data_IF_517550464998
#
_entry.id   IF_517550464998
#
_cell.length_a   1.000
_cell.length_b   1.000
_cell.length_c   1.000
_cell.angle_alpha   90.00
_cell.angle_beta   90.00
_cell.angle_gamma   90.00
#
_symmetry.space_group_name_H-M   'P 1'
#
loop_
_entity.id
_entity.type
_entity.pdbx_description
1 polymer ?
#
# COMPACT_ATOMS: atom_id res chain seq x y z
N UNK A 1 -13.88 -1.35 -9.61
CA UNK A 1 -14.21 -0.09 -9.73
C UNK A 1 -13.61 0.80 -9.43
N UNK A 2 -12.95 1.56 -10.74
CA UNK A 2 -12.29 2.59 -10.70
C UNK A 2 -12.63 3.68 -9.58
N UNK A 3 -11.96 3.86 -8.87
CA UNK A 3 -11.62 5.34 -7.95
C UNK A 3 -11.60 6.41 -8.54
N UNK A 4 -12.22 7.25 -8.86
CA UNK A 4 -12.32 7.99 -9.52
C UNK A 4 -11.27 9.17 -8.25
N UNK A 5 -10.36 9.73 -9.16
CA UNK A 5 -9.25 10.95 -8.69
C UNK A 5 -9.56 12.08 -7.61
N UNK A 6 -11.30 12.33 -8.40
CA UNK A 6 -12.01 13.65 -7.89
C UNK A 6 -12.60 12.86 -6.69
N UNK A 7 -13.14 11.29 -6.31
CA UNK A 7 -13.31 11.31 -5.40
C UNK A 7 -12.36 10.65 -3.89
N UNK A 8 -11.14 10.16 -4.30
CA UNK A 8 -9.86 10.01 -3.83
C UNK A 8 -9.55 11.31 -3.28
N UNK A 9 -9.14 12.57 -4.01
CA UNK A 9 -8.99 14.06 -3.50
C UNK A 9 -9.50 14.44 -2.17
N UNK A 10 -11.53 14.23 -2.46
CA UNK A 10 -12.41 14.84 -1.40
C UNK A 10 -12.34 14.18 -0.33
N UNK A 11 -11.58 12.34 -0.33
CA UNK A 11 -11.53 11.68 0.89
C UNK A 11 -10.21 12.48 1.84
N UNK A 12 -9.26 12.60 0.85
CA UNK A 12 -8.31 13.11 1.63
C UNK A 12 -8.17 14.30 2.10
N UNK A 13 -8.80 15.16 1.61
CA UNK A 13 -9.40 16.82 1.83
C UNK A 13 -10.33 16.38 3.41
N UNK A 14 -11.49 15.76 3.08
CA UNK A 14 -12.35 15.34 4.16
C UNK A 14 -11.48 14.58 5.56
N UNK A 15 -10.28 13.99 5.37
CA UNK A 15 -9.58 13.04 6.28
C UNK A 15 -8.56 14.32 6.79
N UNK A 16 -8.16 15.31 6.19
CA UNK A 16 -7.08 16.05 6.43
C UNK A 16 -8.36 17.33 7.27
N UNK A 17 -9.24 17.92 6.66
CA UNK A 17 -10.11 18.80 7.57
C UNK A 17 -10.24 18.19 9.25
N UNK A 18 -10.52 17.28 8.87
CA UNK A 18 -10.62 16.04 10.14
C UNK A 18 -9.83 15.89 11.25
N UNK A 19 -8.48 15.81 10.70
CA UNK A 19 -7.28 15.38 11.14
C UNK A 19 -7.03 16.58 11.57
N UNK A 20 -6.60 17.81 11.43
CA UNK A 20 -6.56 19.39 12.20
C UNK A 20 -7.63 19.83 13.19
N UNK A 21 -8.80 19.06 12.67
CA UNK A 21 -10.03 19.50 13.46
C UNK A 21 -9.78 19.41 15.18
N UNK A 22 -9.55 18.05 15.27
CA UNK A 22 -9.39 17.21 16.57
C UNK A 22 -7.76 17.43 17.07
N UNK A 23 -8.11 16.65 18.69
CA UNK A 23 -6.92 17.25 19.09
C UNK A 23 -5.53 16.12 18.92
N UNK A 24 -4.41 16.57 19.29
CA UNK A 24 -3.42 15.83 18.81
C UNK A 24 -3.39 13.99 18.74
N UNK A 25 -3.92 13.99 20.26
CA UNK A 25 -4.17 12.30 20.66
C UNK A 25 -5.11 11.73 19.82
N UNK A 26 -5.89 12.41 19.46
CA UNK A 26 -7.19 11.52 18.37
C UNK A 26 -6.49 11.36 16.51
N UNK A 27 -5.62 11.85 16.69
CA UNK A 27 -4.62 12.00 15.30
C UNK A 27 -4.33 10.33 14.36
N UNK A 28 -3.43 10.26 15.15
CA UNK A 28 -3.82 8.08 15.06
C UNK A 28 -4.81 7.30 14.53
N UNK A 29 -5.66 7.87 15.61
CA UNK A 29 -7.34 6.72 15.44
C UNK A 29 -8.04 7.44 14.20
N UNK A 30 -7.84 8.78 13.87
CA UNK A 30 -8.45 9.97 12.68
C UNK A 30 -8.11 8.71 11.27
N UNK A 31 -6.65 8.75 11.24
CA UNK A 31 -5.40 7.96 10.47
C UNK A 31 -6.39 6.31 9.95
N UNK A 32 -6.24 6.11 11.19
CA UNK A 32 -6.36 4.84 11.16
C UNK A 32 -7.90 4.19 10.88
N UNK A 33 -8.64 4.62 11.77
CA UNK A 33 -10.25 4.90 11.14
C UNK A 33 -10.38 5.15 9.14
N UNK A 34 -10.16 6.61 8.92
CA UNK A 34 -9.74 6.82 7.40
C UNK A 34 -8.99 5.47 6.80
N UNK A 35 -8.06 4.93 6.67
CA UNK A 35 -7.38 4.22 6.48
C UNK A 35 -8.10 2.63 5.62
N UNK A 36 -9.18 2.50 7.03
CA UNK A 36 -9.39 1.07 7.02
C UNK A 36 -11.18 1.57 6.46
N UNK A 37 -11.84 2.60 6.92
CA UNK A 37 -12.51 2.90 5.90
C UNK A 37 -12.60 3.09 4.41
N UNK A 38 -11.50 3.72 3.77
CA UNK A 38 -11.15 3.89 2.52
C UNK A 38 -11.53 2.49 2.09
N UNK A 39 -10.45 1.24 2.56
CA UNK A 39 -10.15 0.26 2.36
C UNK A 39 -11.62 -0.61 2.04
N UNK A 40 -12.46 -0.26 2.77
CA UNK A 40 -13.52 -1.20 2.71
C UNK A 40 -14.80 -0.47 2.42
N UNK A 41 -14.53 0.79 1.56
CA UNK A 41 -15.63 1.57 0.46
C UNK A 41 -14.65 1.21 -0.69
N UNK A 42 -13.08 1.19 -0.74
CA UNK A 42 -12.91 0.55 -2.19
C UNK A 42 -13.58 -1.40 -2.49
N UNK A 43 -12.80 -2.20 -1.30
CA UNK A 43 -13.24 -3.58 -1.76
C UNK A 43 -13.71 -3.83 -0.06
N UNK A 44 -15.03 -4.31 0.62
CA UNK A 44 -14.94 -4.79 1.86
C UNK A 44 -14.27 -5.95 1.79
N UNK A 45 -15.03 -6.56 1.17
CA UNK A 45 -14.63 -8.61 0.85
C UNK A 45 -13.35 -8.77 1.44
N UNK A 46 -12.26 -8.34 1.06
CA UNK A 46 -11.06 -8.12 1.29
C UNK A 46 -10.40 -7.57 2.60
N UNK A 47 -11.20 -6.48 3.57
CA UNK A 47 -11.07 -5.73 4.42
C UNK A 47 -10.38 -7.23 5.83
N UNK A 48 -11.22 -7.95 5.93
CA UNK A 48 -10.39 -9.21 6.64
C UNK A 48 -9.50 -9.74 6.69
N UNK A 49 -8.95 -10.10 5.22
CA UNK A 49 -7.76 -10.24 4.97
C UNK A 49 -6.70 -9.37 5.07
N UNK A 50 -6.75 -7.65 4.76
CA UNK A 50 -5.97 -7.04 5.27
C UNK A 50 -5.50 -6.85 7.05
N UNK A 51 -7.15 -7.07 7.61
CA UNK A 51 -6.49 -7.45 9.28
C UNK A 51 -5.79 -8.28 9.56
N UNK A 52 -6.39 -9.28 8.85
CA UNK A 52 -5.34 -10.35 9.14
C UNK A 52 -3.61 -10.46 8.97
N UNK A 53 -3.56 -10.13 7.89
CA UNK A 53 -2.06 -9.80 7.75
C UNK A 53 -1.39 -8.82 8.57
N UNK A 54 -1.89 -7.64 9.08
CA UNK A 54 -1.50 -6.55 10.39
C UNK A 54 -1.30 -7.77 11.20
N UNK A 55 -2.72 -8.19 11.51
CA UNK A 55 -2.27 -8.89 13.04
C UNK A 55 -1.20 -10.00 13.26
N UNK A 56 -1.19 -10.36 11.89
CA UNK A 56 0.19 -11.95 11.94
C UNK A 56 1.26 -11.31 11.89
N UNK A 57 1.89 -10.03 11.09
CA UNK A 57 2.85 -9.68 11.20
C UNK A 57 3.20 -8.71 12.14
N UNK A 58 2.17 -7.95 13.07
CA UNK A 58 2.31 -7.14 14.08
C UNK A 58 3.15 -8.19 14.90
N UNK A 59 2.08 -9.50 15.55
CA UNK A 59 2.52 -10.53 16.23
C UNK A 59 3.85 -11.04 16.04
N UNK A 60 4.35 -11.45 14.71
CA UNK A 60 5.64 -11.98 14.34
C UNK A 60 6.63 -11.50 15.25
N UNK A 61 6.14 -9.71 14.36
CA UNK A 61 7.64 -8.48 14.51
C UNK A 61 7.42 -8.86 16.58
N UNK A 62 6.59 -8.61 16.85
CA UNK A 62 7.03 -8.92 17.81
C UNK A 62 7.48 -9.96 18.87
N UNK A 63 7.43 -11.47 18.41
CA UNK A 63 8.30 -12.40 18.71
C UNK A 63 9.47 -12.24 18.28
N UNK A 64 10.09 -11.39 17.09
CA UNK A 64 11.19 -11.78 16.28
C UNK A 64 12.13 -10.38 17.98
N UNK A 65 11.10 -9.36 18.14
CA UNK A 65 11.79 -8.81 18.85
C UNK A 65 12.02 -9.18 19.87
N UNK A 66 11.08 -9.75 21.19
CA UNK A 66 11.57 -10.67 21.96
C UNK A 66 12.58 -11.54 22.29
N UNK A 67 12.77 -12.62 20.92
CA UNK A 67 13.64 -13.20 21.09
C UNK A 67 15.14 -12.39 20.03
N UNK A 68 15.38 -11.33 20.10
CA UNK A 68 16.36 -10.61 19.51
C UNK A 68 17.56 -11.02 20.04
N UNK A 69 17.85 -11.74 21.07
CA UNK A 69 18.98 -12.57 21.52
C UNK A 69 19.41 -13.44 21.31
N UNK A 70 18.26 -14.58 20.96
CA UNK A 70 18.54 -15.71 20.41
C UNK A 70 18.35 -15.61 18.99
N UNK A 71 19.39 -15.72 17.97
CA UNK A 71 19.55 -15.57 16.63
C UNK A 71 18.46 -16.21 15.84
N UNK A 72 18.57 -17.47 16.12
CA UNK A 72 18.06 -19.00 15.68
C UNK A 72 16.86 -18.62 15.45
N UNK A 73 15.81 -18.40 16.83
CA UNK A 73 14.69 -18.29 16.87
C UNK A 73 13.63 -16.93 16.51
N UNK A 74 14.83 -16.01 16.53
CA UNK A 74 14.46 -14.71 15.82
C UNK A 74 14.57 -15.12 14.08
N UNK A 75 15.35 -15.99 13.59
CA UNK A 75 15.70 -15.82 12.05
C UNK A 75 14.29 -16.97 11.75
N UNK A 76 14.03 -17.86 12.52
CA UNK A 76 12.53 -18.89 12.31
C UNK A 76 11.38 -17.75 12.48
N UNK A 77 11.04 -17.12 12.96
CA UNK A 77 9.80 -16.15 13.23
C UNK A 77 10.20 -15.48 12.18
N UNK A 78 11.07 -14.53 11.74
CA UNK A 78 11.41 -13.76 10.41
C UNK A 78 10.90 -14.72 9.25
N UNK A 79 11.44 -16.20 8.85
CA UNK A 79 11.33 -16.94 7.97
C UNK A 79 9.86 -17.39 7.59
N UNK A 80 8.92 -17.38 9.04
CA UNK A 80 7.60 -17.87 9.35
C UNK A 80 6.82 -16.65 8.83
N UNK A 81 7.06 -15.70 9.23
CA UNK A 81 6.50 -14.31 8.67
C UNK A 81 6.33 -13.93 6.90
N UNK A 82 7.82 -14.32 6.77
CA UNK A 82 7.67 -13.59 5.29
C UNK A 82 7.23 -14.98 4.21
N UNK A 83 7.28 -15.85 4.61
CA UNK A 83 6.86 -17.44 4.06
C UNK A 83 5.27 -17.18 4.66
N UNK A 84 4.04 -16.57 5.39
CA UNK A 84 3.37 -16.66 5.73
C UNK A 84 2.69 -15.33 4.57
N UNK A 85 3.17 -14.25 4.28
CA UNK A 85 3.00 -12.90 4.23
C UNK A 85 2.81 -13.54 2.43
N UNK A 86 4.17 -14.21 1.97
CA UNK A 86 4.13 -14.61 0.48
C UNK A 86 3.09 -15.90 0.22
N UNK A 87 2.96 -16.31 1.20
CA UNK A 87 1.64 -17.32 1.02
C UNK A 87 0.53 -16.87 0.75
N UNK A 88 0.13 -15.75 1.29
CA UNK A 88 -1.23 -15.16 1.37
C UNK A 88 -1.17 -14.71 0.06
N UNK A 89 0.22 -13.21 -0.18
CA UNK A 89 -0.13 -12.93 -1.49
C UNK A 89 0.21 -13.94 -2.88
N UNK A 90 0.97 -14.94 -2.91
CA UNK A 90 0.47 -15.85 -3.86
C UNK A 90 -0.02 -16.62 -4.25
N UNK A 91 -1.36 -16.66 -3.28
CA UNK A 91 -2.39 -17.61 -3.04
C UNK A 91 -3.47 -16.70 -4.00
N UNK A 92 -3.61 -15.37 -3.52
CA UNK A 92 -4.54 -14.67 -4.02
C UNK A 92 -4.12 -13.94 -5.74
N UNK A 93 -2.66 -13.81 -5.83
CA UNK A 93 -2.28 -13.49 -7.05
C UNK A 93 -1.71 -14.11 -7.81
N UNK A 94 -1.32 -15.04 -7.83
CA UNK A 94 -0.91 -16.47 -9.06
C UNK A 94 -1.47 -18.03 -8.96
N UNK A 95 -2.98 -17.83 -8.02
CA UNK A 95 -3.87 -18.69 -8.02
C UNK A 95 -4.52 -18.36 -9.64
N UNK A 96 -4.72 -17.86 -10.09
CA UNK A 96 -5.82 -18.06 -11.50
C UNK A 96 -4.66 -18.39 -12.24
N UNK A 97 -3.54 -18.09 -12.16
CA UNK A 97 -2.58 -18.92 -13.36
C UNK A 97 -2.20 -20.25 -13.29
N UNK A 98 -2.46 -20.33 -11.92
CA UNK A 98 -1.85 -22.23 -11.45
C UNK A 98 -3.27 -23.38 -12.07
N UNK A 99 -4.39 -21.91 -11.55
CA UNK A 99 -5.75 -23.41 -12.19
C UNK A 99 -6.04 -23.20 -13.66
N UNK A 100 -5.61 -21.90 -14.25
CA UNK A 100 -5.53 -22.31 -16.06
C UNK A 100 -4.27 -23.51 -16.89
N UNK A 101 -3.25 -23.09 -15.96
CA UNK A 101 -2.15 -23.91 -16.38
C UNK A 101 -2.85 -25.68 -16.16
N UNK A 102 -2.96 -26.04 -14.98
CA UNK A 102 -3.57 -27.45 -14.27
C UNK A 102 -4.80 -27.54 -14.98
N UNK A 103 -6.05 -26.77 -15.79
CA UNK A 103 -7.19 -27.39 -16.44
C UNK A 103 -8.40 -27.40 -15.35
N UNK A 104 -7.85 -26.68 -14.08
CA UNK A 104 -8.77 -27.22 -13.15
C UNK A 104 -10.01 -26.41 -13.16
N UNK A 105 -11.21 -26.79 -12.72
CA UNK A 105 -12.34 -25.82 -13.56
C UNK A 105 -12.56 -25.19 -11.65
N UNK A 106 -11.74 -24.19 -10.99
CA UNK A 106 -12.30 -23.21 -10.01
C UNK A 106 -12.02 -22.36 -10.54
N UNK A 107 -13.22 -21.09 -9.99
CA UNK A 107 -13.76 -19.74 -10.25
C UNK A 107 -12.52 -18.91 -9.95
N UNK A 108 -11.91 -17.97 -11.05
CA UNK A 108 -11.54 -16.78 -10.86
C UNK A 108 -11.49 -16.17 -9.55
N UNK A 109 -10.10 -16.27 -8.87
CA UNK A 109 -9.89 -15.38 -7.37
C UNK A 109 -9.75 -13.91 -7.49
N UNK A 110 -11.30 -13.24 -7.09
CA UNK A 110 -10.67 -11.56 -6.74
C UNK A 110 -9.59 -11.35 -6.79
N UNK A 111 -8.39 -10.71 -7.20
CA UNK A 111 -7.34 -9.71 -6.73
C UNK A 111 -7.67 -8.70 -5.47
N UNK A 112 -7.51 -8.79 -4.29
CA UNK A 112 -7.48 -7.57 -3.20
C UNK A 112 -6.67 -6.69 -3.97
N UNK A 113 -8.01 -5.57 -3.56
CA UNK A 113 -6.88 -4.39 -3.94
C UNK A 113 -5.78 -3.94 -3.41
N UNK A 114 -4.25 -3.59 -3.54
CA UNK A 114 -2.88 -3.20 -3.16
C UNK A 114 -2.53 -3.89 -2.21
N UNK A 115 -2.69 -5.71 -2.60
CA UNK A 115 -2.12 -7.55 -1.09
C UNK A 115 -0.85 -6.75 -1.82
N UNK A 116 -0.46 -6.72 -2.88
CA UNK A 116 1.11 -6.42 -3.25
C UNK A 116 1.82 -5.40 -2.72
N UNK A 117 1.34 -4.24 -2.12
CA UNK A 117 1.65 -3.22 -1.63
C UNK A 117 1.74 -3.30 0.00
N UNK A 118 0.86 -3.68 0.70
CA UNK A 118 0.75 -3.68 2.08
C UNK A 118 1.31 -5.13 2.43
N UNK A 119 1.81 -6.54 1.46
CA UNK A 119 2.22 -7.22 1.88
C UNK A 119 3.82 -6.89 1.85
N UNK A 120 4.27 -6.39 0.89
CA UNK A 120 5.63 -6.01 0.97
C UNK A 120 5.99 -4.95 2.20
N UNK A 121 5.07 -3.58 2.09
CA UNK A 121 5.44 -3.13 3.38
C UNK A 121 5.70 -4.27 4.84
N UNK A 122 4.76 -4.94 5.07
CA UNK A 122 5.04 -5.42 6.51
C UNK A 122 6.12 -6.84 6.03
N UNK A 123 6.39 -7.42 5.08
CA UNK A 123 7.78 -7.85 4.67
C UNK A 123 9.16 -7.20 5.18
N UNK A 124 9.31 -5.80 4.45
CA UNK A 124 10.08 -5.01 5.06
C UNK A 124 10.03 -4.29 6.68
N UNK A 125 8.76 -4.21 7.40
CA UNK A 125 9.13 -4.17 8.61
C UNK A 125 9.38 -5.12 9.57
N UNK A 126 9.24 -6.55 9.21
CA UNK A 126 9.83 -7.86 9.58
C UNK A 126 11.54 -7.75 9.49
N UNK A 127 12.07 -7.39 8.16
CA UNK A 127 13.47 -7.40 8.16
C UNK A 127 13.90 -5.95 8.70
N UNK A 128 13.56 -5.09 8.77
CA UNK A 128 13.60 -4.12 9.91
C UNK A 128 14.03 -4.22 11.10
N UNK A 129 13.15 -4.69 11.82
CA UNK A 129 13.37 -5.28 13.12
C UNK A 129 13.78 -6.11 13.50
N UNK A 130 14.05 -7.21 12.51
CA UNK A 130 15.03 -8.78 12.63
C UNK A 130 16.43 -8.13 12.33
N UNK A 131 16.88 -7.32 11.79
CA UNK A 131 18.40 -6.65 11.51
C UNK A 131 17.99 -5.32 12.38
N UNK A 132 17.57 -4.99 13.66
CA UNK A 132 17.79 -4.21 14.50
C UNK A 132 17.65 -2.86 14.29
N UNK A 133 17.43 -2.49 12.62
CA UNK A 133 17.30 -1.29 12.59
C UNK A 133 16.27 -0.36 13.16
N UNK A 134 15.61 -0.89 13.60
CA UNK A 134 14.59 -0.47 13.69
C UNK A 134 13.52 -1.18 15.36
N UNK A 135 13.19 -0.78 16.16
CA UNK A 135 12.41 -1.05 17.18
C UNK A 135 11.34 -1.46 17.21
N UNK A 136 10.39 -2.55 17.43
CA UNK A 136 9.19 -2.92 16.99
C UNK A 136 8.38 -1.67 17.64
N UNK A 137 7.22 -1.71 17.05
CA UNK A 137 6.11 -0.89 16.89
C UNK A 137 5.04 -1.56 18.46
N UNK A 138 5.22 -0.86 19.27
CA UNK A 138 4.08 -0.93 20.34
C UNK A 138 2.93 -0.98 20.35
N UNK A 139 2.45 0.46 19.85
CA UNK A 139 1.02 0.48 19.16
C UNK A 139 0.35 -0.02 18.01
N UNK A 140 -0.44 -1.05 18.32
CA UNK A 140 -1.17 -1.83 16.95
C UNK A 140 -2.06 -0.94 16.34
N UNK A 141 -2.27 0.18 16.93
CA UNK A 141 -2.91 1.26 15.75
C UNK A 141 -2.04 2.33 15.65
N UNK A 142 -0.87 2.59 15.47
CA UNK A 142 0.46 2.89 15.16
C UNK A 142 0.57 2.17 13.58
N UNK A 143 1.12 0.56 13.68
CA UNK A 143 1.31 -0.05 13.09
C UNK A 143 0.54 -0.78 12.05
N UNK A 144 -0.63 -0.56 12.23
CA UNK A 144 -2.00 -0.75 11.38
C UNK A 144 -2.19 0.69 10.66
N UNK A 145 -1.85 1.77 10.82
CA UNK A 145 -1.80 2.62 9.80
C UNK A 145 -0.80 2.76 9.18
N UNK A 146 0.40 2.54 9.86
CA UNK A 146 1.34 1.96 8.50
C UNK A 146 1.29 1.43 7.33
N UNK A 147 0.63 0.23 7.89
CA UNK A 147 0.42 -1.03 6.93
C UNK A 147 -0.88 -0.44 5.64
N UNK A 148 -1.68 0.51 6.57
CA UNK A 148 -2.83 0.23 5.84
C UNK A 148 -3.08 1.76 5.22
N UNK A 149 -1.91 2.89 5.38
CA UNK A 149 -2.28 3.79 5.09
C UNK A 149 -2.63 4.39 3.60
N UNK A 150 -3.74 5.09 3.65
CA UNK A 150 -5.07 4.69 2.31
C UNK A 150 -3.61 5.59 1.13
N UNK A 151 -3.06 6.89 1.56
CA UNK A 151 -2.49 7.38 0.40
C UNK A 151 -1.36 6.23 -0.62
N UNK A 152 -0.90 5.75 0.25
CA UNK A 152 0.04 4.61 -0.44
C UNK A 152 -0.84 3.49 -0.66
N UNK A 153 -1.79 2.88 -0.34
CA UNK A 153 -2.71 1.51 0.33
C UNK A 153 -2.71 0.57 -1.22
N UNK A 154 -3.02 1.64 -2.45
CA UNK A 154 -3.03 1.13 -3.88
C UNK A 154 -2.44 0.96 -4.57
N UNK A 155 -1.46 2.35 -4.43
CA UNK A 155 -0.09 2.40 -5.26
C UNK A 155 0.73 3.58 -4.74
N UNK A 156 2.25 3.30 -4.53
CA UNK A 156 2.79 4.33 -3.75
C UNK A 156 4.13 3.60 -3.33
N UNK A 157 5.04 4.43 -3.30
CA UNK A 157 5.88 4.06 -2.78
C UNK A 157 6.02 3.24 -1.63
N UNK A 158 7.17 2.22 -1.44
CA UNK A 158 7.34 1.05 -0.30
C UNK A 158 8.13 1.75 0.57
N UNK A 159 7.10 2.64 1.58
CA UNK A 159 7.92 3.90 2.82
C UNK A 159 8.53 2.39 4.04
N UNK A 160 9.72 3.16 4.35
CA UNK A 160 9.84 2.45 5.70
C UNK A 160 8.59 3.21 7.01
N UNK A 161 8.52 2.36 7.85
CA UNK A 161 7.58 2.79 8.61
C UNK A 161 8.21 4.25 9.68
N UNK A 162 9.36 4.23 9.68
CA UNK A 162 9.47 5.41 10.45
C UNK A 162 8.98 6.77 9.93
N UNK A 163 8.71 6.73 8.42
CA UNK A 163 8.59 7.94 7.91
C UNK A 163 7.06 8.45 7.82
N UNK A 164 6.52 7.55 8.18
CA UNK A 164 4.63 7.56 8.65
C UNK A 164 4.79 7.50 9.94
N UNK A 165 4.91 6.51 11.25
CA UNK A 165 4.70 6.41 12.26
C UNK A 165 5.40 7.24 13.12
N UNK A 166 6.28 7.73 12.90
CA UNK A 166 7.06 9.02 13.88
C UNK A 166 6.72 10.25 13.53
N UNK A 167 6.35 10.79 12.61
CA UNK A 167 5.63 11.74 12.49
C UNK A 167 3.96 11.93 13.12
N UNK A 168 3.54 10.91 13.26
CA UNK A 168 2.28 10.57 13.74
C UNK A 168 2.31 10.77 15.32
N UNK A 169 3.12 9.99 15.86
CA UNK A 169 3.37 9.93 17.57
C UNK A 169 3.95 11.34 18.19
N UNK A 170 4.84 12.10 17.36
CA UNK A 170 4.75 13.83 17.20
C UNK A 170 3.80 14.20 17.09
N UNK A 171 2.25 13.92 16.86
CA UNK A 171 1.45 15.21 16.74
C UNK A 171 2.02 16.10 15.54
N UNK A 172 2.03 15.84 14.56
CA UNK A 172 2.15 16.79 13.44
C UNK A 172 1.30 17.52 13.60
N UNK A 173 2.02 19.23 13.88
CA UNK A 173 1.38 20.60 14.29
C UNK A 173 1.57 20.59 12.38
N UNK A 174 0.57 21.88 12.16
CA UNK A 174 0.25 22.09 11.16
C UNK A 174 1.42 23.43 10.76
N UNK A 175 2.06 22.85 9.32
CA UNK A 175 3.17 23.62 9.12
C UNK A 175 2.77 24.36 7.63
N UNK A 176 2.88 25.88 7.51
CA UNK A 176 2.31 26.44 5.99
C UNK A 176 3.39 25.67 5.23
N UNK A 177 4.60 25.63 5.68
CA UNK A 177 5.58 25.57 4.24
C UNK A 177 5.72 24.27 3.84
N UNK A 178 5.40 23.02 4.83
CA UNK A 178 5.05 21.97 4.39
C UNK A 178 3.88 22.19 3.66
N UNK A 179 2.53 22.01 4.12
CA UNK A 179 1.38 22.60 3.64
C UNK A 179 1.71 23.02 1.91
N UNK A 180 2.29 24.15 1.54
CA UNK A 180 2.42 24.73 0.13
C UNK A 180 3.24 23.40 -0.49
N UNK A 181 4.80 23.21 0.24
CA UNK A 181 4.95 22.43 -0.55
C UNK A 181 4.38 21.20 -1.05
N UNK A 182 3.64 20.24 -0.20
CA UNK A 182 2.91 18.99 -0.59
C UNK A 182 2.16 19.69 -1.35
N UNK A 183 0.87 20.79 -1.76
CA UNK A 183 0.29 20.92 -2.88
C UNK A 183 1.02 21.26 -3.90
N UNK A 184 2.04 21.71 -4.00
CA UNK A 184 3.14 21.86 -5.34
C UNK A 184 2.89 20.45 -5.51
N UNK A 185 3.80 19.61 -5.01
CA UNK A 185 3.87 18.09 -5.32
C UNK A 185 2.63 17.68 -5.73
N UNK A 186 1.55 17.93 -4.90
CA UNK A 186 0.29 17.28 -5.80
C UNK A 186 -0.29 17.84 -6.55
N UNK A 187 0.05 19.18 -7.16
CA UNK A 187 -0.75 19.63 -8.33
C UNK A 187 0.47 18.91 -9.34
N UNK A 188 1.87 19.16 -9.18
CA UNK A 188 2.90 18.63 -9.83
C UNK A 188 2.77 17.21 -10.41
N UNK A 189 2.41 16.69 -9.65
CA UNK A 189 1.58 14.73 -9.63
C UNK A 189 1.02 14.59 -10.56
N UNK A 190 -0.42 15.33 -10.22
CA UNK A 190 -1.68 15.68 -11.02
C UNK A 190 -1.61 15.81 -12.63
N UNK A 191 -0.82 17.17 -12.54
CA UNK A 191 -0.32 17.64 -14.10
C UNK A 191 0.61 16.29 -14.95
N UNK A 192 1.04 16.25 -14.45
CA UNK A 192 2.06 14.88 -15.04
C UNK A 192 0.80 13.77 -15.33
N UNK A 193 -0.04 13.24 -14.31
CA UNK A 193 -0.70 11.76 -14.86
C UNK A 193 -1.69 12.48 -15.63
N UNK A 194 -2.54 13.75 -15.33
CA UNK A 194 -3.96 13.59 -16.32
C UNK A 194 -3.66 14.11 -17.64
N UNK A 195 -2.39 15.08 -17.67
CA UNK A 195 -2.20 15.95 -19.44
C UNK A 195 -1.20 14.93 -19.88
N UNK A 196 -0.14 14.22 -19.46
CA UNK A 196 1.03 13.60 -20.02
C UNK A 196 0.50 12.30 -19.75
N UNK A 197 0.56 11.68 -18.61
CA UNK A 197 0.22 9.71 -19.01
C UNK A 197 -0.62 9.74 -19.52
N UNK A 198 -1.97 9.77 -18.88
CA UNK A 198 -3.27 9.62 -19.70
C UNK A 198 -3.59 9.72 -20.91
N UNK A 199 -3.07 10.95 -21.87
CA UNK A 199 -3.01 11.21 -22.94
C UNK A 199 -1.80 10.56 -23.90
N UNK A 200 -0.71 10.52 -23.59
CA UNK A 200 -0.57 8.96 -23.95
C UNK A 200 -0.40 7.88 -23.80
N UNK A 201 -1.56 7.26 -22.43
CA UNK A 201 -1.85 6.13 -22.82
C UNK A 201 -2.83 6.14 -23.55
N UNK A 202 -3.92 6.86 -23.86
CA UNK A 202 -5.01 6.81 -25.19
C UNK A 202 -4.22 6.36 -26.58
N UNK A 203 -3.05 7.07 -26.93
CA UNK A 203 -2.09 6.40 -28.14
C UNK A 203 -1.44 5.19 -27.80
N UNK A 204 -0.79 5.34 -26.73
CA UNK A 204 -0.23 3.60 -26.60
C UNK A 204 -1.17 2.40 -26.83
N UNK A 205 -2.56 2.98 -26.09
CA UNK A 205 -3.26 1.85 -26.00
C UNK A 205 -3.93 1.49 -27.46
N UNK A 206 -4.35 2.47 -28.35
CA UNK A 206 -4.61 2.15 -29.51
C UNK A 206 -3.78 1.30 -30.42
N UNK A 207 -2.79 1.60 -30.38
CA UNK A 207 -1.44 0.97 -31.30
C UNK A 207 -1.29 -0.47 -30.88
N UNK A 208 -1.29 -0.96 -29.49
CA UNK A 208 -1.09 -2.36 -28.79
C UNK A 208 -2.75 -2.66 -29.03
N UNK A 209 -3.93 -2.53 -29.24
CA UNK A 209 -4.98 -3.35 -29.36
C UNK A 209 -5.10 -3.49 -30.85
N UNK A 210 -4.24 -2.81 -31.43
CA UNK A 210 -4.17 -3.30 -32.64
C UNK A 210 -2.64 -2.96 -33.88
N UNK A 211 -2.15 -4.21 -33.07
CA UNK A 211 -0.78 -3.19 -33.71
C UNK A 211 -0.48 -3.72 -34.90
N UNK A 212 -0.70 -4.95 -36.07
CA UNK A 212 -1.45 -4.90 -37.36
C UNK A 212 -1.63 -3.67 -38.04
N UNK A 213 -2.30 -2.82 -37.93
CA UNK A 213 -2.48 -1.27 -38.19
C UNK A 213 -2.02 -0.10 -38.09
N UNK A 214 -1.24 -0.31 -37.51
CA UNK A 214 0.15 0.63 -37.23
C UNK A 214 2.00 0.41 -37.69
N UNK A 215 2.69 1.26 -38.76
CA UNK A 215 3.53 0.79 -39.05
C UNK A 215 4.86 0.78 -37.56
N UNK A 216 5.92 -0.04 -38.16
CA UNK A 216 6.90 -0.46 -37.09
C UNK A 216 7.37 0.42 -35.97
N UNK A 217 7.66 2.03 -36.75
CA UNK A 217 8.06 3.08 -36.20
C UNK A 217 6.84 3.43 -35.29
N UNK A 218 5.63 3.28 -35.18
CA UNK A 218 4.40 3.51 -34.50
C UNK A 218 5.06 2.56 -33.30
N UNK A 219 4.91 1.72 -33.31
CA UNK A 219 5.28 0.41 -32.11
C UNK A 219 6.34 0.79 -31.57
N UNK A 220 7.09 1.09 -31.90
CA UNK A 220 8.65 1.41 -31.13
C UNK A 220 8.37 2.84 -30.52
N UNK A 221 8.09 3.81 -31.05
CA UNK A 221 7.54 5.03 -30.27
C UNK A 221 6.67 4.49 -29.17
N UNK A 222 5.31 3.64 -29.17
CA UNK A 222 4.36 3.32 -28.49
C UNK A 222 5.23 2.62 -27.00
N UNK A 223 6.25 2.05 -27.25
CA UNK A 223 6.83 1.27 -26.66
C UNK A 223 7.96 1.91 -25.77
N UNK A 224 8.73 3.22 -26.16
CA UNK A 224 9.54 4.37 -25.92
C UNK A 224 8.06 5.33 -24.99
N UNK A 225 7.34 5.80 -24.78
CA UNK A 225 6.08 6.33 -24.01
C UNK A 225 5.47 5.74 -23.11
#
# INVERSE_FOLDING_TARGET
>A
MQFSIYLFLLFCFITLAIFYLFPKKARPFILFTSSFLFYGLCDFRFLGLLILEILLTFFIANKISKHSNNSKKSKCYLVLGILSVLGILAGFKYFDFFIEHFSLSFKSVLLPLGISYYSFKAISYLIDVFKKTRMVETSFVSYATYISFFPHLICGPILRSNTITEPIKKGLSYNPNLFRQGVLLLTSGLFKKIVIADRIAAYTNTIFNSPESFPSFALLLALLL
#
